data_IF_835915641052
#
_entry.id   IF_835915641052
#
_cell.length_a   1.000
_cell.length_b   1.000
_cell.length_c   1.000
_cell.angle_alpha   90.00
_cell.angle_beta   90.00
_cell.angle_gamma   90.00
#
_symmetry.space_group_name_H-M   'P 1'
#
loop_
_entity.id
_entity.type
_entity.pdbx_description
1 polymer ?
#
# COMPACT_ATOMS: atom_id res chain seq x y z
N UNK A 1 5.77 -15.19 -8.10
CA UNK A 1 6.06 -14.86 -6.69
C UNK A 1 7.32 -14.38 -6.13
N UNK A 2 8.63 -13.88 -6.87
CA UNK A 2 9.32 -13.33 -6.60
C UNK A 2 9.02 -11.89 -6.16
N UNK A 3 8.20 -11.33 -6.90
CA UNK A 3 7.64 -10.16 -6.95
C UNK A 3 7.07 -9.54 -5.53
N UNK A 4 5.82 -10.80 -5.30
CA UNK A 4 5.42 -10.50 -4.08
C UNK A 4 6.26 -10.83 -2.56
N UNK A 5 7.11 -11.55 -2.82
CA UNK A 5 7.98 -11.42 -1.48
C UNK A 5 9.20 -10.29 -1.51
N UNK A 6 9.53 -9.61 -2.54
CA UNK A 6 10.11 -8.62 -2.84
C UNK A 6 9.21 -6.93 -2.14
N UNK A 7 7.91 -7.14 -2.75
CA UNK A 7 7.02 -5.94 -2.43
C UNK A 7 7.04 -6.05 -0.77
N UNK A 8 6.69 -7.64 -0.14
CA UNK A 8 6.25 -8.07 1.20
C UNK A 8 7.82 -7.30 2.25
N UNK A 9 9.09 -7.92 1.91
CA UNK A 9 10.02 -7.30 1.95
C UNK A 9 9.91 -5.51 2.32
N UNK A 10 9.99 -4.91 0.86
CA UNK A 10 9.70 -3.54 0.72
C UNK A 10 8.83 -2.88 1.86
N UNK A 11 7.64 -3.53 2.29
CA UNK A 11 6.65 -3.00 3.06
C UNK A 11 7.20 -3.23 4.95
N UNK A 12 7.72 -4.47 4.92
CA UNK A 12 8.61 -4.28 5.99
C UNK A 12 9.46 -3.57 6.32
N UNK A 13 10.27 -3.47 5.49
CA UNK A 13 11.51 -1.98 5.62
C UNK A 13 10.92 -1.12 5.98
N UNK A 14 9.94 -0.99 5.08
CA UNK A 14 8.76 0.71 5.58
C UNK A 14 8.28 1.14 7.02
N UNK A 15 7.80 -0.40 7.21
CA UNK A 15 7.61 -0.32 9.07
C UNK A 15 8.82 -0.10 10.06
N UNK A 16 9.78 -0.78 9.70
CA UNK A 16 11.48 -0.92 10.37
C UNK A 16 11.64 0.77 10.49
N UNK A 17 11.75 1.22 9.14
CA UNK A 17 12.17 2.68 8.94
C UNK A 17 11.45 3.94 9.90
N UNK A 18 9.91 3.55 9.06
CA UNK A 18 8.61 4.10 10.09
C UNK A 18 9.13 4.46 11.81
N UNK A 19 9.86 2.90 12.37
CA UNK A 19 9.31 2.74 13.48
C UNK A 19 10.94 3.83 13.99
N UNK A 20 11.98 3.59 13.55
CA UNK A 20 12.98 4.42 13.68
C UNK A 20 13.26 5.62 13.43
N UNK A 21 11.81 6.21 12.93
CA UNK A 21 12.12 7.42 12.64
C UNK A 21 10.95 8.38 13.19
N UNK A 22 9.74 7.25 14.02
CA UNK A 22 8.89 7.62 15.05
C UNK A 22 9.69 8.50 16.43
N UNK A 23 11.39 7.59 16.55
CA UNK A 23 12.30 7.91 17.44
C UNK A 23 12.44 9.13 17.55
N UNK A 24 12.57 10.02 16.62
CA UNK A 24 13.65 11.01 16.09
C UNK A 24 13.02 11.93 15.93
N UNK A 25 11.11 11.98 15.32
CA UNK A 25 10.09 13.09 14.69
C UNK A 25 9.36 12.74 15.48
N UNK A 26 8.41 14.05 16.05
CA UNK A 26 7.27 13.74 17.15
C UNK A 26 6.41 13.66 15.89
N UNK A 27 5.27 13.09 16.58
CA UNK A 27 3.54 12.94 15.93
C UNK A 27 3.55 15.20 15.48
N UNK A 28 2.90 15.00 14.32
CA UNK A 28 2.39 14.39 13.59
C UNK A 28 3.12 14.01 12.73
N UNK A 29 4.46 14.68 12.31
CA UNK A 29 5.78 14.65 11.97
C UNK A 29 6.34 13.33 10.66
N UNK A 30 5.97 12.04 11.49
CA UNK A 30 6.19 10.89 11.22
C UNK A 30 5.70 10.50 9.65
N UNK A 31 5.76 10.05 8.27
CA UNK A 31 5.07 8.96 7.72
C UNK A 31 4.90 7.41 8.07
N UNK A 32 3.58 7.51 7.36
CA UNK A 32 3.10 5.91 7.16
C UNK A 32 3.76 5.25 6.02
N UNK A 33 5.28 5.07 5.98
CA UNK A 33 6.22 4.86 5.14
C UNK A 33 5.03 3.56 4.64
N UNK A 34 5.09 2.31 5.78
CA UNK A 34 4.29 0.85 5.47
C UNK A 34 3.00 1.08 4.64
N UNK A 35 2.09 1.98 4.96
CA UNK A 35 0.91 2.30 4.32
C UNK A 35 0.74 2.58 3.05
N UNK A 36 1.73 3.89 2.48
CA UNK A 36 2.19 4.49 1.49
C UNK A 36 2.44 3.35 0.74
N UNK A 37 2.99 2.21 1.00
CA UNK A 37 3.65 0.99 0.31
C UNK A 37 2.43 -0.06 -0.38
N UNK A 38 0.90 0.29 0.63
CA UNK A 38 -0.41 -0.28 0.83
C UNK A 38 -0.91 0.33 -0.57
N UNK A 39 -1.12 1.52 -0.97
CA UNK A 39 -1.83 2.60 -1.61
C UNK A 39 -0.58 2.23 -3.03
N UNK A 40 0.63 2.16 -3.02
CA UNK A 40 1.74 1.91 -4.38
C UNK A 40 1.21 0.63 -4.59
N UNK A 41 0.69 -0.46 -3.80
CA UNK A 41 0.03 -2.01 -4.16
C UNK A 41 -1.09 -1.90 -4.96
N UNK A 42 -2.01 -0.92 -4.22
CA UNK A 42 -3.35 -0.53 -4.74
C UNK A 42 -3.33 -0.35 -5.84
N UNK A 43 -2.64 0.88 -5.97
CA UNK A 43 -2.24 1.59 -7.48
C UNK A 43 -1.82 0.79 -8.85
N UNK A 44 -0.80 -0.24 -8.52
CA UNK A 44 0.59 -0.75 -9.30
C UNK A 44 0.21 -1.88 -9.79
N UNK A 45 -0.43 -2.82 -8.59
CA UNK A 45 -0.15 -4.11 -8.30
C UNK A 45 -1.32 -5.27 -9.41
N UNK A 46 -0.73 -6.18 -10.53
CA UNK A 46 -1.36 -6.71 -11.41
C UNK A 46 -2.26 -7.33 -11.13
N UNK A 47 -2.68 -8.20 -9.63
CA UNK A 47 -3.01 -9.43 -9.44
C UNK A 47 -3.72 -8.77 -8.41
N UNK A 48 -5.55 -8.52 -8.38
CA UNK A 48 -6.17 -8.17 -7.36
C UNK A 48 -6.27 -9.56 -5.93
N UNK A 49 -6.15 -10.33 -6.44
CA UNK A 49 -5.99 -11.47 -5.22
C UNK A 49 -4.68 -11.32 -4.01
N UNK A 50 -3.09 -11.32 -5.38
CA UNK A 50 -2.48 -11.25 -4.84
C UNK A 50 -1.45 -9.96 -3.90
N UNK A 51 -2.28 -8.83 -4.24
CA UNK A 51 -2.35 -7.48 -3.72
C UNK A 51 -2.99 -7.70 -2.35
N UNK A 52 -4.33 -8.18 -2.20
CA UNK A 52 -5.28 -8.22 -1.52
C UNK A 52 -4.66 -9.25 -0.37
N UNK A 53 -3.67 -10.43 -0.47
CA UNK A 53 -2.99 -11.02 0.32
C UNK A 53 -2.00 -9.83 1.02
N UNK A 54 -1.47 -9.33 0.10
CA UNK A 54 0.04 -8.23 0.53
C UNK A 54 -0.23 -7.80 1.41
N UNK A 55 -1.62 -6.39 1.18
CA UNK A 55 -1.93 -5.91 2.09
C UNK A 55 -2.59 -6.36 3.50
N UNK A 56 -3.47 -7.24 3.82
CA UNK A 56 -3.61 -8.21 4.55
C UNK A 56 -1.99 -8.18 5.63
N UNK A 57 -1.20 -9.07 5.19
CA UNK A 57 -0.14 -9.26 5.74
C UNK A 57 0.84 -8.08 5.84
N UNK A 58 0.80 -7.14 5.30
CA UNK A 58 1.24 -6.03 5.79
C UNK A 58 1.17 -5.26 7.03
N UNK A 59 -0.58 -5.40 6.50
CA UNK A 59 -1.11 -5.18 8.35
C UNK A 59 -1.58 -5.86 9.76
N UNK A 60 -1.23 -6.67 9.30
CA UNK A 60 -0.98 -7.73 10.72
C UNK A 60 0.29 -7.13 11.02
N UNK A 61 1.54 -7.59 10.13
CA UNK A 61 2.84 -6.86 10.55
C UNK A 61 2.75 -5.85 11.55
N UNK A 62 2.04 -4.59 10.88
CA UNK A 62 1.60 -3.74 11.79
C UNK A 62 0.80 -3.33 12.94
N UNK A 63 -0.21 -4.44 13.32
CA UNK A 63 -0.45 -4.59 14.29
C UNK A 63 0.48 -5.15 15.46
N UNK A 64 1.11 -6.36 15.00
CA UNK A 64 2.31 -6.87 15.64
C UNK A 64 3.60 -5.99 16.25
N UNK A 65 3.97 -4.71 15.54
CA UNK A 65 4.74 -3.94 15.35
C UNK A 65 4.30 -2.83 16.35
N UNK A 66 2.85 -2.38 16.29
CA UNK A 66 2.32 -1.10 17.10
C UNK A 66 1.70 -1.28 18.25
N UNK A 67 1.61 -2.79 18.42
CA UNK A 67 0.89 -3.07 19.91
C UNK A 67 -0.74 -3.12 19.83
N UNK A 68 -1.40 -2.84 18.26
CA UNK A 68 -2.37 -2.42 18.22
C UNK A 68 -3.85 -3.70 18.17
N UNK A 69 -5.10 -3.27 18.46
CA UNK A 69 -5.89 -4.32 18.64
C UNK A 69 -5.41 -5.30 17.13
N UNK A 70 -5.32 -6.47 17.06
CA UNK A 70 -5.38 -7.48 16.68
C UNK A 70 -6.13 -7.20 15.09
N UNK A 71 -6.01 -6.81 14.09
CA UNK A 71 -6.61 -7.38 12.62
C UNK A 71 -7.28 -5.49 12.34
N UNK A 72 -6.72 -4.85 13.19
CA UNK A 72 -7.13 -2.88 12.75
C UNK A 72 -6.54 -2.18 11.43
N UNK A 73 -4.97 -2.18 11.75
CA UNK A 73 -4.41 -1.93 10.66
C UNK A 73 -4.38 -3.25 9.97
N UNK A 74 -4.85 -4.21 9.63
CA UNK A 74 -4.54 -5.02 8.22
C UNK A 74 -6.46 -4.66 7.49
N UNK A 75 -7.28 -4.37 8.57
CA UNK A 75 -8.75 -4.03 8.15
C UNK A 75 -8.50 -2.97 7.48
N UNK A 76 -8.05 -1.62 7.96
CA UNK A 76 -7.93 -0.71 7.06
C UNK A 76 -7.06 -0.57 6.11
N UNK A 77 -5.67 -1.45 6.38
CA UNK A 77 -4.90 -1.30 4.91
C UNK A 77 -5.65 -2.14 3.64
N UNK A 78 -6.53 -2.93 4.47
CA UNK A 78 -7.14 -3.82 3.21
C UNK A 78 -8.20 -3.19 2.33
N UNK A 79 -9.45 -2.18 3.24
CA UNK A 79 -9.79 -1.11 3.15
C UNK A 79 -8.92 -0.05 1.93
N UNK A 80 -7.95 0.45 2.54
CA UNK A 80 -7.16 1.28 1.21
C UNK A 80 -6.60 0.52 0.30
N UNK A 81 -6.31 -0.42 0.58
CA UNK A 81 -5.99 -1.11 -1.02
C UNK A 81 -7.31 -1.10 -1.98
N UNK A 82 -8.13 -1.48 -1.02
CA UNK A 82 -9.51 -1.66 -2.28
C UNK A 82 -9.99 -0.47 -2.92
N UNK A 83 -9.63 0.36 -2.05
CA UNK A 83 -10.20 1.81 -2.13
C UNK A 83 -8.93 2.77 -3.25
N UNK A 84 -7.55 2.07 -3.16
CA UNK A 84 -6.69 2.19 -4.23
C UNK A 84 -7.00 1.73 -5.55
N UNK A 85 -7.15 0.55 -5.53
CA UNK A 85 -7.61 -0.16 -6.67
C UNK A 85 -8.35 0.14 -7.21
N UNK A 86 -9.94 0.17 -6.67
CA UNK A 86 -10.83 0.93 -7.58
C UNK A 86 -10.73 2.35 -8.24
N UNK A 87 -9.99 3.70 -7.01
CA UNK A 87 -9.72 4.32 -7.95
C UNK A 87 -8.70 4.53 -8.82
N UNK A 88 -7.75 3.45 -9.02
CA UNK A 88 -6.92 3.31 -10.11
C UNK A 88 -7.54 3.10 -11.65
N UNK A 89 -8.38 2.25 -11.26
CA UNK A 89 -9.57 1.75 -12.48
C UNK A 89 -10.50 2.69 -12.77
N UNK A 90 -10.95 4.07 -11.68
CA UNK A 90 -11.84 4.64 -12.29
C UNK A 90 -11.46 6.20 -12.84
N UNK A 91 -10.29 6.39 -11.77
CA UNK A 91 -9.67 7.67 -12.18
C UNK A 91 -8.23 7.64 -12.80
N UNK A 92 -7.97 8.39 -13.85
CA UNK A 92 -6.85 8.38 -14.17
C UNK A 92 -5.57 8.83 -13.04
N UNK A 93 -4.64 7.95 -12.39
CA UNK A 93 -4.24 8.11 -11.43
C UNK A 93 -2.77 8.21 -11.98
N UNK A 94 -2.75 8.61 -12.78
CA UNK A 94 -1.14 8.48 -13.39
C UNK A 94 -0.35 9.64 -13.34
N UNK A 95 -0.89 11.27 -12.69
CA UNK A 95 -0.62 12.07 -12.36
C UNK A 95 0.08 12.10 -10.75
N UNK A 96 0.96 13.51 -10.68
CA UNK A 96 1.49 13.62 -9.58
C UNK A 96 0.09 14.22 -8.58
N UNK A 97 -0.64 14.71 -8.75
CA UNK A 97 -1.59 15.96 -8.63
C UNK A 97 -2.96 14.88 -7.92
N UNK A 98 -3.51 14.20 -9.04
CA UNK A 98 -4.44 13.36 -8.51
C UNK A 98 -4.22 12.17 -7.01
N UNK A 99 -2.48 11.80 -7.45
CA UNK A 99 -2.06 11.05 -5.95
C UNK A 99 -1.67 11.53 -5.23
N UNK A 100 -1.83 12.93 -4.86
CA UNK A 100 -1.56 13.48 -3.73
C UNK A 100 -2.91 13.87 -3.13
N UNK A 101 -4.07 14.24 -3.99
CA UNK A 101 -5.22 14.07 -3.54
C UNK A 101 -6.23 12.69 -2.63
N UNK A 102 -5.41 12.33 -3.57
CA UNK A 102 -6.14 10.54 -2.80
C UNK A 102 -5.29 10.28 -1.87
N UNK A 103 -4.28 10.47 -1.95
CA UNK A 103 -3.34 10.08 -0.55
C UNK A 103 -3.40 11.53 0.95
N UNK A 104 -4.35 12.42 0.67
CA UNK A 104 -4.40 13.58 1.72
C UNK A 104 -5.59 12.83 2.09
N UNK A 105 -6.78 12.66 1.30
CA UNK A 105 -8.38 12.44 1.44
C UNK A 105 -7.69 10.74 2.17
N UNK A 106 -6.97 10.11 1.77
CA UNK A 106 -7.15 8.66 2.57
C UNK A 106 -6.58 8.78 3.67
N UNK A 107 -5.44 9.57 4.14
CA UNK A 107 -5.06 9.90 5.25
C UNK A 107 -5.81 10.53 6.24
N UNK A 108 -6.50 10.98 5.78
CA UNK A 108 -7.81 11.94 7.24
C UNK A 108 -8.80 10.69 7.51
N UNK A 109 -9.00 10.02 6.22
CA UNK A 109 -9.77 8.86 6.54
C UNK A 109 -9.53 7.87 7.17
N UNK A 110 -8.27 7.28 6.51
CA UNK A 110 -7.59 6.43 7.83
C UNK A 110 -7.26 6.58 8.89
N UNK A 111 -6.69 8.07 9.72
CA UNK A 111 -6.88 8.45 10.86
C UNK A 111 -7.98 8.12 11.39
N UNK A 112 -8.76 8.75 10.64
CA UNK A 112 -10.32 8.94 11.58
C UNK A 112 -10.73 7.85 12.07
N UNK A 113 -10.80 6.39 10.78
CA UNK A 113 -11.40 4.72 11.21
C UNK A 113 -10.06 3.75 12.14
N UNK A 114 -9.55 4.83 12.36
CA UNK A 114 -8.46 4.28 13.54
C UNK A 114 -8.88 5.02 14.92
N UNK A 115 -8.98 6.02 15.10
CA UNK A 115 -9.82 6.06 16.22
C UNK A 115 -10.84 6.12 16.89
N UNK A 116 -11.86 6.04 15.49
CA UNK A 116 -12.96 5.05 15.69
C UNK A 116 -13.41 4.02 16.26
N UNK A 117 -12.16 3.20 15.59
CA UNK A 117 -12.32 1.40 15.47
C UNK A 117 -11.68 1.75 17.46
N UNK A 118 -10.87 2.00 17.75
CA UNK A 118 -10.08 2.68 19.00
C UNK A 118 -11.26 2.84 19.65
N UNK A 119 -11.81 4.01 19.57
CA UNK A 119 -13.04 4.28 20.55
C UNK A 119 -13.90 3.13 20.66
N UNK A 120 -14.42 2.54 19.42
CA UNK A 120 -15.51 1.51 19.75
C UNK A 120 -14.93 0.34 20.64
N UNK A 121 -13.81 -0.35 20.39
CA UNK A 121 -13.05 -1.29 21.04
C UNK A 121 -12.24 -1.41 22.58
N UNK A 122 -12.08 -0.41 22.87
CA UNK A 122 -11.12 -0.16 24.01
C UNK A 122 -11.76 1.20 24.83
N UNK A 123 -12.69 2.01 24.30
CA UNK A 123 -13.95 3.12 25.05
C UNK A 123 -12.72 3.96 25.53
N UNK A 124 -12.07 4.19 24.44
CA UNK A 124 -11.74 5.80 24.30
C UNK A 124 -12.21 7.06 23.56
N UNK A 125 -11.93 8.18 24.39
CA UNK A 125 -12.21 9.11 23.67
C UNK A 125 -12.41 9.38 22.61
N UNK A 126 -13.58 10.04 22.20
CA UNK A 126 -13.78 10.47 20.47
C UNK A 126 -12.84 11.24 20.08
N UNK A 127 -12.69 11.55 18.33
CA UNK A 127 -11.84 12.35 18.06
C UNK A 127 -12.44 13.59 18.62
N UNK A 128 -11.55 14.33 19.14
CA UNK A 128 -11.71 15.87 19.62
C UNK A 128 -11.20 16.86 18.89
N UNK A 129 -11.36 18.15 18.68
CA UNK A 129 -11.29 18.68 17.50
C UNK A 129 -9.48 19.32 17.15
N UNK A 130 -8.60 19.03 18.39
CA UNK A 130 -6.51 18.70 17.92
C UNK A 130 -7.00 17.68 17.49
N UNK A 131 -7.12 16.75 16.75
CA UNK A 131 -7.25 15.82 15.93
C UNK A 131 -7.16 15.98 14.42
N UNK A 132 -8.46 17.04 13.91
CA UNK A 132 -7.91 17.25 12.23
C UNK A 132 -7.10 18.21 12.42
N UNK A 133 -6.38 19.31 13.30
CA UNK A 133 -5.42 19.56 13.10
C UNK A 133 -4.18 18.63 12.86
N UNK A 134 -3.73 17.88 13.71
CA UNK A 134 -2.76 16.75 13.91
C UNK A 134 -3.33 16.05 12.45
N UNK A 135 -4.28 15.51 11.95
CA UNK A 135 -4.85 14.78 10.94
C UNK A 135 -4.33 15.41 9.59
N UNK A 136 -4.30 16.62 9.74
CA UNK A 136 -4.35 17.30 8.06
C UNK A 136 -2.73 17.69 8.00
N UNK A 137 -1.86 17.76 9.80
CA UNK A 137 -0.25 17.69 9.42
C UNK A 137 0.08 16.69 9.01
N UNK A 138 -0.18 15.65 9.75
CA UNK A 138 -0.10 14.24 8.85
C UNK A 138 -0.42 13.72 7.59
N UNK A 139 -1.50 14.10 6.87
CA UNK A 139 -1.93 14.09 5.85
C UNK A 139 -0.97 14.50 4.66
N UNK A 140 -0.45 15.73 4.96
CA UNK A 140 0.48 16.75 4.19
C UNK A 140 1.87 15.98 4.47
N UNK A 141 2.11 15.19 5.60
CA UNK A 141 3.77 14.83 5.52
C UNK A 141 3.36 13.52 4.67
N UNK A 142 2.46 12.87 4.76
CA UNK A 142 2.09 11.33 3.91
C UNK A 142 2.13 11.75 1.99
N UNK A 143 1.99 12.65 2.02
CA UNK A 143 1.74 13.36 0.80
C UNK A 143 3.30 13.54 0.16
N UNK A 144 3.85 14.45 0.82
CA UNK A 144 5.13 14.72 0.41
C UNK A 144 6.06 12.88 0.51
N UNK A 145 5.66 12.09 1.14
CA UNK A 145 6.36 10.77 1.24
C UNK A 145 5.65 9.59 0.26
N UNK A 146 5.03 10.37 -0.61
CA UNK A 146 3.87 9.33 -1.45
C UNK A 146 4.55 9.13 -2.97
N UNK A 147 5.06 10.15 -3.73
CA UNK A 147 5.49 10.16 -4.47
C UNK A 147 7.13 8.66 -4.85
N UNK A 148 7.88 8.83 -3.51
CA UNK A 148 9.35 8.76 -3.87
C UNK A 148 8.91 7.03 -3.06
N UNK A 149 7.74 6.89 -2.22
CA UNK A 149 7.18 5.52 -1.62
C UNK A 149 6.89 4.44 -2.96
N UNK A 150 5.61 5.18 -3.14
CA UNK A 150 4.95 4.48 -4.85
C UNK A 150 5.97 4.55 -6.28
N UNK A 151 6.70 5.34 -5.97
CA UNK A 151 7.63 5.17 -7.14
C UNK A 151 8.87 3.71 -7.40
N UNK A 152 9.00 3.95 -6.10
CA UNK A 152 9.83 2.26 -5.14
C UNK A 152 8.90 1.37 -5.37
N UNK A 153 7.79 1.37 -5.25
CA UNK A 153 6.76 -0.06 -5.30
C UNK A 153 6.74 -0.15 -7.13
N UNK A 154 6.74 0.67 -7.54
CA UNK A 154 6.82 0.72 -8.96
C UNK A 154 7.70 0.45 -9.80
N UNK A 155 9.04 0.52 -9.34
CA UNK A 155 9.95 0.09 -9.51
C UNK A 155 10.51 -1.52 -9.19
N UNK A 156 9.91 -2.14 -8.38
CA UNK A 156 9.96 -3.37 -7.28
C UNK A 156 9.18 -4.09 -8.54
N UNK A 157 8.06 -3.09 -8.89
CA UNK A 157 6.64 -4.64 -9.56
C UNK A 157 7.59 -4.60 -11.08
N UNK A 158 8.24 -3.61 -12.32
CA UNK A 158 8.66 -3.42 -13.09
C UNK A 158 9.52 -4.25 -12.73
N UNK A 159 10.47 -3.90 -12.10
CA UNK A 159 12.40 -5.00 -12.21
C UNK A 159 11.52 -6.27 -11.87
N UNK A 160 10.78 -7.29 -11.56
CA UNK A 160 10.36 -8.66 -11.48
C UNK A 160 8.84 -8.99 -12.15
N UNK A 161 8.48 -7.99 -12.90
CA UNK A 161 7.41 -8.49 -13.96
C UNK A 161 8.24 -9.03 -15.40
N UNK A 162 9.29 -8.20 -15.25
CA UNK A 162 9.93 -8.33 -16.18
C UNK A 162 10.93 -9.78 -16.99
N UNK A 163 11.23 -10.23 -15.15
CA UNK A 163 11.67 -12.08 -15.07
C UNK A 163 10.25 -12.56 -15.25
N UNK A 164 8.75 -12.69 -15.17
CA UNK A 164 8.11 -13.20 -15.24
C UNK A 164 7.40 -13.17 -16.70
N UNK A 165 8.09 -12.37 -17.41
CA UNK A 165 7.12 -12.61 -19.07
C UNK A 165 8.54 -13.34 -19.65
N UNK A 166 9.35 -13.17 -19.42
CA UNK A 166 10.94 -13.91 -20.30
C UNK A 166 10.76 -15.32 -19.76
N UNK A 167 10.16 -15.68 -18.40
CA UNK A 167 9.60 -17.16 -17.89
C UNK A 167 8.70 -17.64 -18.96
N UNK A 168 7.40 -17.25 -19.43
CA UNK A 168 6.13 -17.48 -19.93
C UNK A 168 6.63 -17.58 -21.44
N UNK A 169 8.20 -16.99 -21.70
CA UNK A 169 7.77 -16.82 -23.46
C UNK A 169 8.30 -18.35 -23.50
N UNK A 170 7.59 -19.01 -24.80
CA UNK A 170 7.98 -19.84 -25.71
C UNK A 170 7.62 -21.35 -25.17
N UNK A 171 6.85 -21.96 -24.64
CA UNK A 171 5.97 -23.13 -24.70
C UNK A 171 5.83 -23.01 -26.64
N UNK A 172 6.60 -23.31 -27.46
CA UNK A 172 6.49 -23.63 -28.96
C UNK A 172 5.18 -24.58 -29.30
N UNK A 173 4.09 -23.78 -28.89
CA UNK A 173 2.70 -24.85 -29.45
C UNK A 173 3.05 -25.02 -31.25
N UNK A 174 3.86 -26.45 -30.97
CA UNK A 174 3.93 -27.04 -32.31
C UNK A 174 3.12 -26.99 -33.08
N UNK A 175 3.19 -25.88 -33.71
CA UNK A 175 2.52 -25.55 -35.20
C UNK A 175 3.47 -26.54 -36.11
N UNK A 176 3.67 -27.67 -35.98
CA UNK A 176 4.41 -28.37 -37.23
C UNK A 176 4.08 -27.96 -38.56
N UNK A 177 5.62 -27.64 -39.59
CA UNK A 177 4.62 -27.60 -41.23
C UNK A 177 4.13 -28.79 -41.39
N UNK A 178 2.96 -28.37 -41.77
CA UNK A 178 1.95 -29.62 -42.91
C UNK A 178 2.89 -29.97 -44.09
N UNK A 179 3.60 -31.01 -44.05
CA UNK A 179 3.62 -31.02 -45.13
C UNK A 179 2.68 -31.86 -46.27
N UNK A 180 2.61 -30.85 -47.15
CA UNK A 180 1.87 -30.93 -48.40
C UNK A 180 2.29 -32.34 -49.04
N UNK A 181 1.77 -33.79 -49.26
CA UNK A 181 1.76 -34.88 -49.74
C UNK A 181 1.26 -34.21 -50.99
N UNK A 182 2.51 -34.02 -52.51
CA UNK A 182 2.22 -33.86 -53.68
C UNK A 182 2.54 -35.52 -54.00
#
# INVERSE_FOLDING_TARGET
MKSGLAILCLGLAALVVQGALARTLPPPWCPDLAWLVVVGIGMRWPGFLSGFGLALLLGFSADLVSGSLMGQHALLRLVTYLAAAAASRQLDLSGAVPVAIFVFAMSIAYGLALVSTLSFFAGSDGPGLDFFGTAVAFAFVNVLAAGPTIAAVDRVVARFADEEVGRRGSIPLGYGPRRGLG
#
